data_IF_139911196885
#
_entry.id   IF_139911196885
#
_cell.length_a   1.000
_cell.length_b   1.000
_cell.length_c   1.000
_cell.angle_alpha   90.00
_cell.angle_beta   90.00
_cell.angle_gamma   90.00
#
_symmetry.space_group_name_H-M   'P 1'
#
loop_
_entity.id
_entity.type
_entity.pdbx_description
1 polymer ?
#
# COMPACT_ATOMS: atom_id res chain seq x y z
N UNK A 1 -19.46 -1.22 11.00
CA UNK A 1 -17.96 -1.50 11.47
C UNK A 1 -16.96 -1.13 10.94
N UNK A 2 -16.43 -0.35 11.09
CA UNK A 2 -15.10 0.35 10.26
C UNK A 2 -13.66 -0.76 10.71
N UNK A 3 -13.35 -0.85 9.60
CA UNK A 3 -11.84 -1.84 9.47
C UNK A 3 -10.74 -0.99 8.97
N UNK A 4 -9.39 -1.29 9.80
CA UNK A 4 -8.53 -0.32 10.48
C UNK A 4 -7.11 -1.09 9.95
N UNK A 5 -5.96 -0.65 9.28
CA UNK A 5 -4.76 -1.16 9.31
C UNK A 5 -3.65 -0.45 10.25
N UNK A 6 -3.06 -1.20 10.73
CA UNK A 6 -2.10 -0.76 11.45
C UNK A 6 -0.32 -1.47 10.65
N UNK A 7 0.40 -0.99 10.38
CA UNK A 7 1.76 -1.23 9.43
C UNK A 7 2.71 -2.26 10.34
N UNK A 8 3.29 -3.09 9.58
CA UNK A 8 4.00 -3.77 11.02
C UNK A 8 5.40 -4.39 10.37
N UNK A 9 6.83 -3.86 10.15
CA UNK A 9 7.51 -3.40 11.37
C UNK A 9 7.63 -1.82 11.18
N UNK A 10 7.27 -0.88 12.26
CA UNK A 10 7.40 0.41 11.72
C UNK A 10 6.84 1.31 13.70
N UNK A 11 7.38 2.65 13.20
CA UNK A 11 6.68 3.37 14.66
C UNK A 11 5.83 4.03 14.33
N UNK A 12 5.27 3.78 13.29
CA UNK A 12 3.67 4.88 12.82
C UNK A 12 2.62 4.29 13.45
N UNK A 13 2.18 5.62 14.89
CA UNK A 13 0.83 5.38 15.57
C UNK A 13 -0.44 6.03 14.32
N UNK A 14 -0.18 5.83 13.20
CA UNK A 14 -1.01 6.23 12.12
C UNK A 14 -2.05 5.61 12.22
N UNK A 15 -3.64 5.86 12.38
CA UNK A 15 -4.82 5.52 12.55
C UNK A 15 -5.51 5.39 11.37
N UNK A 16 -4.85 5.70 9.80
CA UNK A 16 -5.33 5.83 8.45
C UNK A 16 -4.82 4.37 7.97
N UNK A 17 -5.05 3.70 6.80
CA UNK A 17 -4.53 2.60 6.32
C UNK A 17 -3.72 3.57 4.74
N UNK A 18 -2.37 4.13 5.49
CA UNK A 18 -1.16 4.70 4.37
C UNK A 18 -0.37 4.24 4.76
N UNK A 19 0.56 3.92 2.89
CA UNK A 19 1.63 3.78 2.73
C UNK A 19 2.60 4.76 1.37
N UNK A 20 3.65 4.60 1.50
CA UNK A 20 4.12 5.54 0.57
C UNK A 20 5.64 4.09 -0.15
N UNK A 21 5.21 4.98 -1.48
CA UNK A 21 6.01 4.48 -2.54
C UNK A 21 6.74 5.06 -3.48
N UNK A 22 7.93 4.50 -3.53
CA UNK A 22 9.36 4.79 -4.37
C UNK A 22 9.05 4.41 -5.28
N UNK A 23 8.96 5.26 -6.97
CA UNK A 23 9.27 4.63 -7.82
C UNK A 23 10.36 4.02 -8.09
N UNK A 24 10.17 3.20 -9.29
CA UNK A 24 11.13 1.63 -10.05
C UNK A 24 11.58 1.08 -8.58
N UNK A 25 11.43 1.04 -7.27
CA UNK A 25 11.47 0.37 -5.92
C UNK A 25 10.58 -0.60 -5.59
N UNK A 26 10.97 -2.04 -5.24
CA UNK A 26 10.02 -2.96 -5.17
C UNK A 26 8.93 -2.10 -3.76
N UNK A 27 8.12 -2.68 -3.60
CA UNK A 27 7.34 -2.25 -2.07
C UNK A 27 7.17 -4.34 -1.34
N UNK A 28 7.59 -3.97 -0.28
CA UNK A 28 6.74 -4.97 0.72
C UNK A 28 6.10 -4.57 1.87
N UNK A 29 4.95 -4.58 2.18
CA UNK A 29 4.35 -3.94 3.66
C UNK A 29 3.53 -5.18 4.08
N UNK A 30 3.25 -5.12 5.16
CA UNK A 30 2.19 -6.04 6.05
C UNK A 30 1.97 -4.76 7.14
N UNK A 31 0.39 -4.90 7.50
CA UNK A 31 -0.23 -4.69 7.95
C UNK A 31 -1.13 -5.80 9.50
N UNK A 32 -1.10 -5.27 10.18
CA UNK A 32 -2.49 -5.92 10.76
C UNK A 32 -3.90 -5.28 10.51
N UNK A 33 -5.37 -5.78 10.94
CA UNK A 33 -6.25 -5.24 10.50
C UNK A 33 -6.90 -5.68 11.74
N UNK A 34 -7.61 -4.41 12.53
CA UNK A 34 -7.86 -4.10 13.59
C UNK A 34 -9.61 -3.16 12.97
N UNK A 35 -10.89 -3.84 14.21
CA UNK A 35 -11.88 -2.93 13.81
C UNK A 35 -11.69 -1.59 14.65
N UNK A 36 -13.02 -0.58 14.73
CA UNK A 36 -13.31 0.42 15.75
C UNK A 36 -12.76 0.09 17.43
N UNK A 37 -13.02 -1.52 17.61
CA UNK A 37 -13.26 -1.99 19.15
C UNK A 37 -11.54 -2.50 19.47
N UNK A 38 -10.74 -2.30 18.56
CA UNK A 38 -9.39 -3.42 18.44
C UNK A 38 -9.46 -4.68 18.45
N UNK A 39 -10.45 -5.26 17.84
CA UNK A 39 -10.77 -6.99 17.71
C UNK A 39 -9.93 -7.06 16.54
N UNK A 40 -9.09 -7.70 16.29
CA UNK A 40 -8.13 -8.60 15.20
C UNK A 40 -9.62 -8.70 13.70
N UNK A 41 -9.39 -8.26 13.23
CA UNK A 41 -9.64 -8.79 11.66
C UNK A 41 -9.44 -10.28 11.11
N UNK A 42 -10.01 -11.46 10.62
CA UNK A 42 -8.92 -12.73 10.42
C UNK A 42 -10.34 -12.47 9.13
N UNK A 43 -9.31 -12.71 8.19
CA UNK A 43 -9.41 -12.83 6.45
C UNK A 43 -8.91 -14.04 6.03
N UNK A 44 -8.18 -14.82 7.12
CA UNK A 44 -7.36 -16.22 6.38
C UNK A 44 -8.51 -16.98 5.70
N UNK A 45 -8.18 -17.26 4.38
CA UNK A 45 -9.03 -17.94 3.76
C UNK A 45 -9.81 -17.54 2.66
N UNK A 46 -10.40 -16.23 2.75
CA UNK A 46 -10.22 -14.92 1.86
C UNK A 46 -9.19 -14.96 0.65
N UNK A 47 -10.00 -14.89 -0.52
CA UNK A 47 -9.37 -14.22 -1.72
C UNK A 47 -9.36 -12.62 -1.60
N UNK A 48 -7.59 -12.13 -1.70
CA UNK A 48 -8.14 -10.73 -1.82
C UNK A 48 -8.17 -10.10 -2.66
N UNK A 49 -8.12 -8.80 -3.31
CA UNK A 49 -7.88 -8.21 -4.21
C UNK A 49 -7.62 -6.89 -3.90
N UNK A 50 -6.42 -6.35 -4.36
CA UNK A 50 -6.24 -4.67 -4.13
C UNK A 50 -5.75 -4.30 -5.39
N UNK A 51 -6.66 -2.69 -4.92
CA UNK A 51 -6.68 -1.39 -6.37
C UNK A 51 -6.30 -0.13 -5.80
N UNK A 52 -5.51 0.30 -7.06
CA UNK A 52 -5.13 1.90 -6.74
C UNK A 52 -5.92 2.58 -7.39
N UNK A 53 -6.63 3.44 -7.28
CA UNK A 53 -7.48 4.40 -8.54
C UNK A 53 -6.67 5.63 -8.72
N UNK A 54 -6.72 6.12 -10.08
CA UNK A 54 -6.14 7.71 -10.03
C UNK A 54 -6.71 8.42 -9.49
N UNK A 55 -5.72 9.44 -9.30
CA UNK A 55 -6.48 10.89 -8.93
C UNK A 55 -7.16 11.50 -9.82
N UNK A 56 -6.73 11.28 -11.32
CA UNK A 56 -6.99 11.84 -12.35
C UNK A 56 -8.25 11.76 -13.06
N UNK A 57 -7.88 10.73 -13.17
CA UNK A 57 -9.56 9.75 -13.91
C UNK A 57 -10.57 8.91 -13.02
N UNK A 58 -11.31 9.72 -12.96
CA UNK A 58 -12.68 9.14 -11.77
C UNK A 58 -12.65 8.06 -12.39
N UNK A 59 -12.39 7.10 -11.06
CA UNK A 59 -13.17 5.16 -11.37
C UNK A 59 -11.50 4.41 -11.93
N UNK A 60 -10.90 4.97 -12.69
CA UNK A 60 -9.51 4.36 -13.08
C UNK A 60 -8.98 3.74 -12.01
N UNK A 61 -8.35 2.24 -12.60
CA UNK A 61 -7.62 1.49 -11.89
C UNK A 61 -6.47 1.43 -11.95
N UNK A 62 -5.87 1.86 -11.92
CA UNK A 62 -4.31 2.20 -12.37
C UNK A 62 -2.95 0.87 -11.95
N UNK A 63 -3.44 0.19 -10.42
CA UNK A 63 -3.33 -0.93 -10.00
C UNK A 63 -4.14 -2.33 -9.66
N UNK A 64 -4.07 -3.23 -10.22
CA UNK A 64 -4.74 -4.25 -9.24
C UNK A 64 -4.30 -5.97 -9.06
N UNK A 65 -4.14 -5.96 -8.30
CA UNK A 65 -3.59 -7.19 -7.65
C UNK A 65 -4.42 -8.01 -7.10
N UNK A 66 -4.75 -9.38 -7.71
CA UNK A 66 -5.65 -10.52 -7.25
C UNK A 66 -4.73 -11.69 -7.11
N UNK A 67 -3.50 -11.38 -7.47
CA UNK A 67 -2.50 -13.03 -7.03
C UNK A 67 -2.16 -13.21 -5.65
N UNK A 68 -2.78 -14.66 -4.68
CA UNK A 68 -2.43 -14.57 -3.61
C UNK A 68 -0.85 -14.78 -3.14
N UNK A 69 0.21 -14.85 -4.07
CA UNK A 69 1.50 -14.84 -3.79
C UNK A 69 2.02 -12.90 -3.37
N UNK A 70 1.25 -12.19 -3.84
CA UNK A 70 1.62 -10.77 -3.85
C UNK A 70 0.43 -10.13 -3.00
N UNK A 71 -0.53 -10.12 -2.80
CA UNK A 71 -1.46 -10.04 -1.86
C UNK A 71 -2.20 -11.22 -0.83
N UNK A 72 -1.79 -11.82 0.42
CA UNK A 72 -2.57 -12.30 1.03
C UNK A 72 -2.63 -12.02 2.49
N UNK A 73 -3.61 -12.71 3.01
CA UNK A 73 -3.83 -12.48 4.42
C UNK A 73 -3.88 -13.75 4.79
N UNK A 74 -2.95 -13.57 6.16
CA UNK A 74 -2.44 -14.27 7.32
C UNK A 74 -3.03 -14.19 8.77
N UNK A 75 -2.41 -15.35 9.41
CA UNK A 75 -3.11 -15.65 10.68
C UNK A 75 -2.60 -14.40 11.32
N UNK A 76 -3.55 -13.91 13.01
CA UNK A 76 -3.09 -13.04 13.30
C UNK A 76 -3.70 -11.19 12.22
N UNK A 77 -4.84 -11.54 11.28
CA UNK A 77 -5.32 -10.86 10.88
C UNK A 77 -4.31 -9.67 10.11
N UNK A 78 -3.42 -10.31 9.56
CA UNK A 78 -1.98 -10.07 9.02
C UNK A 78 -2.49 -9.67 7.59
N UNK A 79 -2.35 -8.61 6.81
CA UNK A 79 -2.33 -8.18 5.32
C UNK A 79 -1.43 -7.91 4.65
N UNK A 80 -0.76 -9.09 3.65
CA UNK A 80 0.59 -8.15 3.46
C UNK A 80 0.50 -7.86 1.80
N UNK A 81 1.09 -7.04 1.32
CA UNK A 81 0.79 -6.59 -0.11
C UNK A 81 2.63 -6.33 -0.49
N UNK A 82 2.66 -6.72 -2.20
CA UNK A 82 3.74 -6.69 -2.74
C UNK A 82 3.67 -6.04 -4.09
N UNK A 83 4.39 -4.90 -4.11
CA UNK A 83 4.49 -4.25 -5.79
C UNK A 83 5.67 -4.34 -6.00
N UNK A 84 5.64 -4.87 -7.53
CA UNK A 84 6.78 -4.73 -8.86
C UNK A 84 7.71 -3.52 -8.40
N UNK A 85 8.85 -3.55 -9.30
CA UNK A 85 9.40 -2.04 -9.53
C UNK A 85 8.55 -1.39 -10.85
N UNK A 86 8.15 -1.98 -11.66
CA UNK A 86 7.21 -1.42 -12.45
C UNK A 86 6.20 -1.08 -12.28
N UNK A 87 5.16 -2.13 -11.41
CA UNK A 87 4.18 -1.24 -11.06
C UNK A 87 4.17 0.38 -10.02
N UNK A 88 5.21 0.18 -9.56
CA UNK A 88 5.96 1.36 -8.49
C UNK A 88 6.16 2.51 -9.22
N UNK A 89 6.49 2.11 -10.24
CA UNK A 89 7.05 3.00 -11.11
C UNK A 89 6.15 3.87 -12.25
N UNK A 90 5.43 3.02 -12.69
CA UNK A 90 4.21 3.67 -13.18
C UNK A 90 2.52 4.60 -12.73
N UNK A 91 2.94 4.25 -11.10
CA UNK A 91 2.43 4.69 -10.41
C UNK A 91 2.00 6.32 -10.74
N UNK A 92 0.78 7.04 -10.94
CA UNK A 92 0.56 8.60 -10.46
C UNK A 92 1.32 9.12 -9.53
N UNK A 93 2.05 10.42 -9.70
CA UNK A 93 2.90 10.97 -8.54
C UNK A 93 1.98 11.66 -8.09
N UNK A 94 1.87 11.97 -6.33
CA UNK A 94 1.21 12.33 -5.72
C UNK A 94 0.58 11.09 -4.47
N UNK A 95 -0.89 11.70 -4.06
CA UNK A 95 -1.81 10.68 -3.28
C UNK A 95 -2.74 10.12 -3.65
N UNK A 96 -2.98 9.05 -3.90
CA UNK A 96 -4.24 8.20 -4.37
C UNK A 96 -4.95 6.97 -3.49
N UNK A 97 -6.38 6.58 -3.89
CA UNK A 97 -7.03 6.12 -3.01
C UNK A 97 -6.64 4.35 -3.33
N UNK A 98 -6.48 3.83 -2.34
CA UNK A 98 -6.97 1.78 -2.41
C UNK A 98 -7.82 1.47 -1.84
N UNK A 99 -8.38 -0.11 -2.55
CA UNK A 99 -9.09 -0.69 -1.76
C UNK A 99 -8.67 -1.86 -1.74
N UNK A 100 -8.61 -2.60 -0.53
CA UNK A 100 -8.70 -3.75 -0.15
C UNK A 100 -9.86 -4.41 0.11
N UNK A 101 -10.30 -5.24 -0.70
CA UNK A 101 -11.54 -5.97 -1.18
C UNK A 101 -10.57 -7.57 -0.29
N UNK A 102 -12.45 -8.28 -0.39
CA UNK A 102 -12.12 -9.77 0.27
C UNK A 102 -13.14 -10.32 -0.33
N UNK A 103 -13.18 -11.68 -0.67
CA UNK A 103 -14.52 -12.46 -0.74
C UNK A 103 -14.36 -14.00 -0.18
N UNK A 104 -15.15 -14.51 0.08
CA UNK A 104 -15.24 -16.30 0.49
C UNK A 104 -15.44 -16.85 -1.04
N UNK A 105 -15.03 -17.97 -0.99
CA UNK A 105 -15.00 -18.82 -2.61
C UNK A 105 -16.15 -18.96 -3.11
N UNK A 106 -16.62 -18.17 -3.93
CA UNK A 106 -17.83 -18.43 -4.78
C UNK A 106 -18.63 -17.09 -4.96
N UNK A 107 -18.16 -16.15 -3.96
CA UNK A 107 -19.16 -14.81 -3.74
C UNK A 107 -18.51 -13.81 -4.16
N UNK A 108 -19.36 -12.76 -4.21
CA UNK A 108 -19.00 -11.03 -4.61
C UNK A 108 -17.60 -10.95 -3.60
N UNK A 109 -16.61 -9.75 -4.40
CA UNK A 109 -16.24 -8.87 -3.88
C UNK A 109 -16.80 -8.07 -2.84
N UNK A 110 -16.16 -8.16 -1.46
CA UNK A 110 -16.52 -6.99 -0.35
C UNK A 110 -15.98 -6.03 -0.26
N UNK A 111 -15.49 -4.85 0.14
CA UNK A 111 -15.24 -3.72 0.54
C UNK A 111 -14.72 -4.10 2.23
N UNK A 112 -13.79 -4.75 2.16
CA UNK A 112 -12.90 -4.93 3.60
C UNK A 112 -12.13 -3.17 4.05
N UNK A 113 -11.31 -2.55 3.35
CA UNK A 113 -10.25 -1.83 3.42
C UNK A 113 -10.50 -0.43 2.63
N UNK A 114 -10.61 0.96 2.72
CA UNK A 114 -10.45 2.12 2.06
C UNK A 114 -9.28 2.93 2.88
N UNK A 115 -8.12 3.03 1.88
CA UNK A 115 -7.00 3.70 2.06
C UNK A 115 -6.67 4.21 1.59
N UNK A 116 -5.05 5.10 1.59
CA UNK A 116 -4.35 5.89 0.91
C UNK A 116 -3.07 5.53 0.54
N UNK A 117 -2.20 5.66 -0.90
CA UNK A 117 -0.90 5.58 -0.81
C UNK A 117 -0.48 6.84 -1.35
N UNK A 118 0.63 6.75 -1.21
CA UNK A 118 1.24 8.47 -1.85
C UNK A 118 2.34 7.60 -2.09
N UNK A 119 2.87 8.40 -3.92
CA UNK A 119 3.87 7.89 -4.80
C UNK A 119 4.46 9.05 -4.48
N UNK A 120 6.08 9.02 -4.03
CA UNK A 120 7.14 10.09 -3.91
C UNK A 120 7.58 10.52 -5.60
N UNK A 121 7.53 11.68 -5.51
CA UNK A 121 9.17 12.54 -7.06
C UNK A 121 9.99 11.44 -6.30
N UNK A 122 10.55 10.94 -7.44
CA UNK A 122 12.04 10.39 -7.70
C UNK A 122 12.89 11.98 -6.94
N UNK A 123 13.82 11.60 -5.83
CA UNK A 123 14.37 12.28 -5.50
C UNK A 123 15.35 13.01 -6.48
N UNK A 124 15.78 14.44 -7.16
CA UNK A 124 16.33 14.50 -8.23
C UNK A 124 17.29 13.83 -7.80
N UNK A 125 18.57 13.71 -8.31
CA UNK A 125 20.05 13.22 -8.47
C UNK A 125 20.61 14.74 -8.12
N UNK A 126 20.32 15.65 -6.90
CA UNK A 126 20.66 16.72 -6.89
C UNK A 126 22.37 16.33 -6.30
N UNK A 127 23.15 16.96 -7.01
CA UNK A 127 24.86 16.54 -6.85
C UNK A 127 24.91 17.98 -6.01
N UNK A 128 24.69 17.54 -4.26
CA UNK A 128 25.14 17.85 -3.33
C UNK A 128 26.19 17.61 -2.75
N UNK A 129 26.70 17.47 -3.67
CA UNK A 129 28.58 16.97 -3.47
C UNK A 129 29.51 18.39 -4.15
N UNK A 130 28.70 19.32 -4.95
CA UNK A 130 30.11 20.54 -5.32
C UNK A 130 30.35 21.28 -4.54
N UNK A 131 29.65 21.87 -3.63
CA UNK A 131 30.63 22.71 -2.55
C UNK A 131 31.72 21.72 -1.33
N UNK A 132 31.74 20.59 -1.71
CA UNK A 132 32.42 19.61 -0.92
C UNK A 132 33.98 19.66 -1.94
N UNK A 133 34.08 20.48 -3.25
CA UNK A 133 34.98 20.08 -3.94
C UNK A 133 35.85 22.05 -4.32
N UNK A 134 34.85 22.97 -3.48
CA UNK A 134 35.22 24.27 -3.38
C UNK A 134 36.39 24.59 -2.25
N UNK A 135 36.50 23.93 -1.41
CA UNK A 135 37.19 23.94 -0.04
C UNK A 135 38.49 23.71 -0.27
N UNK A 136 39.60 24.46 0.04
CA UNK A 136 41.19 24.50 -0.65
C UNK A 136 41.46 23.52 0.65
N UNK A 137 42.31 21.99 0.77
CA UNK A 137 42.77 21.43 1.64
C UNK A 137 43.31 22.58 3.12
#
# INVERSE_FOLDING_TARGET
MTIRAKRLPGKTRSRLSWFRVHPGKPLDVSFQLVDTSRTTINWVGHEPRFRIYSQFVDQLVVVEITDPQRCEFKLGGIWRLRLSPDETASLPRGGMRFTLEHRESLEDYQLGLLGTVSCCEPVPATEHNRISQLLPR
#
